data_IF_606228225557
#
_entry.id   IF_606228225557
#
_cell.length_a   1.000
_cell.length_b   1.000
_cell.length_c   1.000
_cell.angle_alpha   90.00
_cell.angle_beta   90.00
_cell.angle_gamma   90.00
#
_symmetry.space_group_name_H-M   'P 1'
#
loop_
_entity.id
_entity.type
_entity.pdbx_description
1 polymer ?
#
# COMPACT_ATOMS: atom_id res chain seq x y z
N UNK A 1 5.65 -8.55 -1.58
CA UNK A 1 5.11 -7.52 -0.92
C UNK A 1 4.65 -6.38 -0.79
N UNK A 2 5.65 -5.18 -1.65
CA UNK A 2 5.18 -4.02 -1.59
C UNK A 2 4.41 -4.34 -2.97
N UNK A 3 4.61 -4.85 -3.63
CA UNK A 3 3.32 -5.00 -4.72
C UNK A 3 2.02 -5.52 -4.44
N UNK A 4 1.74 -6.48 -3.40
CA UNK A 4 0.69 -6.58 -3.21
C UNK A 4 0.20 -5.75 -2.37
N UNK A 5 0.96 -4.84 -1.58
CA UNK A 5 0.36 -3.32 -1.08
C UNK A 5 -0.36 -2.55 -1.87
N UNK A 6 0.60 -2.59 -3.31
CA UNK A 6 0.38 -0.91 -4.43
C UNK A 6 -1.03 -1.71 -4.87
N UNK A 7 -0.92 -2.82 -5.40
CA UNK A 7 -2.38 -3.87 -5.82
C UNK A 7 -3.66 -3.85 -5.09
N UNK A 8 -3.31 -3.84 -3.73
CA UNK A 8 -4.72 -3.92 -2.75
C UNK A 8 -4.85 -2.30 -2.40
N UNK A 9 -4.46 -1.59 -2.23
CA UNK A 9 -4.63 -0.12 -1.92
C UNK A 9 -5.19 0.29 -3.39
N UNK A 10 -4.67 -0.03 -4.65
CA UNK A 10 -5.14 0.15 -5.79
C UNK A 10 -6.46 0.24 -6.13
N UNK A 11 -6.50 -1.40 -6.06
CA UNK A 11 -7.75 -2.07 -6.41
C UNK A 11 -8.84 -1.83 -5.51
N UNK A 12 -8.81 -0.75 -4.99
CA UNK A 12 -9.98 -0.47 -4.01
C UNK A 12 -10.56 -0.55 -2.06
N UNK A 13 -9.58 -1.35 -2.25
CA UNK A 13 -9.30 -1.70 -0.32
C UNK A 13 -8.99 0.03 -0.05
N UNK A 14 -8.03 0.63 -0.64
CA UNK A 14 -7.44 1.87 -0.06
C UNK A 14 -6.65 1.63 1.00
N UNK A 15 -5.67 2.80 1.35
CA UNK A 15 -4.57 2.33 2.90
C UNK A 15 -5.02 2.17 3.93
N UNK A 16 -6.13 2.42 4.24
CA UNK A 16 -6.28 1.93 5.79
C UNK A 16 -6.67 0.64 5.61
N UNK A 17 -7.39 0.14 4.62
CA UNK A 17 -8.21 -1.27 4.99
C UNK A 17 -6.63 -2.14 4.26
N UNK A 18 -6.13 -1.86 3.31
CA UNK A 18 -5.13 -2.92 3.18
C UNK A 18 -3.74 -3.24 4.63
N UNK A 19 -3.95 -2.05 5.14
CA UNK A 19 -2.49 -2.38 6.63
C UNK A 19 -3.59 -2.95 7.87
N UNK A 20 -5.39 -2.91 7.73
CA UNK A 20 -6.07 -3.75 8.73
C UNK A 20 -5.54 -5.16 8.00
N UNK A 21 -5.93 -5.38 6.56
CA UNK A 21 -5.86 -6.90 5.85
C UNK A 21 -4.49 -7.67 6.40
N UNK A 22 -3.37 -6.67 5.77
CA UNK A 22 -2.01 -7.34 6.14
C UNK A 22 -1.79 -7.40 7.45
N UNK A 23 -2.18 -6.96 8.44
CA UNK A 23 -1.43 -6.59 9.88
C UNK A 23 -0.75 -5.23 9.79
N UNK A 24 -0.37 -4.89 9.04
CA UNK A 24 1.05 -3.92 8.81
C UNK A 24 0.33 -2.09 9.28
N UNK A 25 1.63 -1.21 9.99
CA UNK A 25 1.53 0.21 9.84
C UNK A 25 0.93 0.55 8.83
N UNK A 26 -0.13 1.60 8.65
CA UNK A 26 -0.75 2.23 7.80
C UNK A 26 1.15 3.14 6.97
N UNK A 27 2.18 2.95 8.22
CA UNK A 27 2.99 4.18 7.40
C UNK A 27 3.99 3.35 6.33
N UNK A 28 4.15 2.05 6.55
CA UNK A 28 4.73 1.55 5.59
C UNK A 28 3.51 1.11 4.11
N UNK A 29 2.52 0.89 5.14
CA UNK A 29 1.13 1.29 3.04
C UNK A 29 1.47 2.27 2.23
N UNK A 30 1.62 3.59 3.08
CA UNK A 30 2.19 4.86 2.58
C UNK A 30 3.85 4.80 1.93
N UNK A 31 4.98 4.36 2.52
CA UNK A 31 5.85 4.26 2.34
C UNK A 31 6.08 3.05 0.95
N UNK A 32 5.18 2.33 0.89
CA UNK A 32 4.98 1.26 -0.51
C UNK A 32 4.36 1.93 -1.69
N UNK A 33 3.70 2.89 -1.14
CA UNK A 33 2.75 3.69 -2.06
C UNK A 33 3.79 4.57 -2.89
N UNK A 34 4.67 5.22 -2.20
CA UNK A 34 5.28 6.41 -2.20
C UNK A 34 6.54 6.11 -3.32
N UNK A 35 7.07 4.70 -2.83
CA UNK A 35 8.18 4.07 -4.01
C UNK A 35 8.01 3.14 -4.78
N UNK A 36 6.60 3.31 -5.17
CA UNK A 36 5.86 2.29 -6.20
C UNK A 36 5.31 3.52 -7.60
N UNK A 37 5.23 4.90 -7.44
CA UNK A 37 5.15 5.61 -7.99
C UNK A 37 6.73 5.76 -8.69
N UNK A 38 7.08 5.73 -10.86
CA UNK A 38 8.26 5.98 -11.00
C UNK A 38 8.25 7.71 -10.47
N UNK A 39 9.55 7.78 -10.27
CA UNK A 39 10.51 9.03 -10.16
C UNK A 39 10.25 9.44 -11.80
N UNK A 40 9.16 10.17 -11.82
CA UNK A 40 9.61 10.74 -13.15
C UNK A 40 10.62 12.16 -13.27
#
# INVERSE_FOLDING_TARGET
MKEQIVEMAFNGSGVRDTARVLKIGINTVIRALKNSRPAG
#
